data_IF_537956411301
#
_entry.id   IF_537956411301
#
_cell.length_a   1.000
_cell.length_b   1.000
_cell.length_c   1.000
_cell.angle_alpha   90.00
_cell.angle_beta   90.00
_cell.angle_gamma   90.00
#
_symmetry.space_group_name_H-M   'P 1'
#
loop_
_entity.id
_entity.type
_entity.pdbx_description
1 polymer ?
#
# COMPACT_ATOMS: atom_id res chain seq x y z
N UNK A 1 -3.99 -4.85 -12.88
CA UNK A 1 -4.38 -5.78 -12.00
C UNK A 1 -4.94 -6.03 -10.62
N UNK A 2 -5.00 -4.03 -9.85
CA UNK A 2 -5.66 -4.00 -9.00
C UNK A 2 -6.85 -3.94 -9.02
N UNK A 3 -7.84 -3.21 -9.71
CA UNK A 3 -9.18 -2.92 -9.98
C UNK A 3 -9.65 -4.74 -9.82
N UNK A 4 -9.02 -5.43 -10.65
CA UNK A 4 -9.63 -6.59 -10.77
C UNK A 4 -9.67 -7.54 -9.58
N UNK A 5 -8.63 -7.61 -8.75
CA UNK A 5 -8.28 -7.93 -7.28
C UNK A 5 -9.61 -7.25 -6.19
N UNK A 6 -9.90 -5.94 -6.41
CA UNK A 6 -10.45 -5.14 -5.65
C UNK A 6 -11.78 -5.44 -6.15
N UNK A 7 -12.57 -5.86 -7.24
CA UNK A 7 -13.72 -6.39 -7.57
C UNK A 7 -13.73 -8.08 -6.99
N UNK A 8 -12.84 -9.11 -7.46
CA UNK A 8 -13.07 -10.03 -6.95
C UNK A 8 -13.12 -10.29 -5.41
N UNK A 9 -12.26 -9.55 -4.62
CA UNK A 9 -12.28 -9.33 -3.26
C UNK A 9 -13.80 -9.13 -2.45
N UNK A 10 -14.20 -8.44 -3.22
CA UNK A 10 -15.95 -8.00 -3.09
C UNK A 10 -17.04 -9.39 -3.21
N UNK A 11 -17.14 -10.20 -3.34
CA UNK A 11 -17.69 -10.97 -3.65
C UNK A 11 -18.82 -11.66 -2.65
N UNK A 12 -18.77 -11.30 -1.84
CA UNK A 12 -19.83 -12.14 -0.87
C UNK A 12 -20.66 -10.75 0.13
N UNK A 13 -20.79 -10.79 1.23
CA UNK A 13 -21.63 -9.75 1.72
C UNK A 13 -20.93 -9.31 2.99
N UNK A 14 -20.02 -10.36 3.68
CA UNK A 14 -19.02 -10.03 5.14
C UNK A 14 -18.38 -8.80 4.18
N UNK A 15 -17.29 -9.69 3.25
CA UNK A 15 -16.10 -8.93 2.48
C UNK A 15 -16.90 -7.37 2.25
N UNK A 16 -18.10 -7.52 1.27
CA UNK A 16 -18.56 -5.84 1.48
C UNK A 16 -18.60 -5.36 2.69
N UNK A 17 -19.19 -5.57 3.73
CA UNK A 17 -19.97 -5.22 5.50
C UNK A 17 -18.41 -4.82 5.90
N UNK A 18 -16.84 -5.63 5.45
CA UNK A 18 -15.94 -5.31 5.91
C UNK A 18 -15.56 -4.14 5.21
N UNK A 19 -15.30 -4.18 3.85
CA UNK A 19 -14.27 -3.00 3.16
C UNK A 19 -15.03 -1.30 3.64
N UNK A 20 -16.39 -1.34 3.89
CA UNK A 20 -16.69 -0.14 4.47
C UNK A 20 -16.80 0.26 5.71
N UNK A 21 -16.79 -1.17 6.67
CA UNK A 21 -16.64 -0.87 7.92
C UNK A 21 -14.89 -0.79 8.37
N UNK A 22 -13.92 -1.09 7.87
CA UNK A 22 -12.13 -0.40 8.22
C UNK A 22 -12.41 0.51 7.75
N UNK A 23 -12.97 1.42 6.30
CA UNK A 23 -12.98 2.79 6.09
C UNK A 23 -13.68 3.50 6.93
N UNK A 24 -14.86 3.29 7.33
CA UNK A 24 -15.35 3.87 8.17
C UNK A 24 -14.79 4.13 9.87
N UNK A 25 -13.62 3.37 10.49
CA UNK A 25 -12.87 3.45 11.37
C UNK A 25 -11.76 4.02 11.27
N UNK A 26 -11.26 4.03 10.38
CA UNK A 26 -9.70 4.33 9.97
C UNK A 26 -10.19 5.81 9.59
N UNK A 27 -10.82 6.28 8.11
CA UNK A 27 -10.85 7.55 7.55
C UNK A 27 -11.88 8.28 7.63
N UNK A 28 -13.12 7.97 8.77
CA UNK A 28 -14.26 8.60 8.46
C UNK A 28 -14.95 8.86 7.60
N UNK A 29 -14.88 7.56 6.62
CA UNK A 29 -15.25 8.07 5.05
C UNK A 29 -15.78 6.89 4.71
N UNK A 30 -16.78 6.60 4.22
CA UNK A 30 -17.87 5.67 3.56
C UNK A 30 -17.72 5.95 1.89
N UNK A 31 -16.69 5.54 0.94
CA UNK A 31 -16.32 5.25 -0.42
C UNK A 31 -16.85 4.09 -1.13
N UNK A 32 -18.13 4.44 -1.90
CA UNK A 32 -18.08 2.65 -2.59
C UNK A 32 -17.02 2.36 -3.85
N UNK A 33 -17.09 1.04 -3.83
CA UNK A 33 -15.78 0.21 -4.60
C UNK A 33 -15.53 0.91 -5.62
N UNK A 34 -16.38 1.54 -6.44
CA UNK A 34 -16.76 2.06 -8.11
C UNK A 34 -15.97 3.55 -7.58
N UNK A 35 -15.84 4.24 -6.43
CA UNK A 35 -15.36 5.70 -6.12
C UNK A 35 -14.07 5.66 -5.69
N UNK A 36 -13.90 3.93 -5.46
CA UNK A 36 -12.41 3.78 -5.18
C UNK A 36 -11.47 3.09 -6.59
N UNK A 37 -12.13 2.57 -7.39
CA UNK A 37 -11.93 2.25 -9.18
C UNK A 37 -11.64 3.53 -9.28
N UNK A 38 -12.37 4.33 -9.46
CA UNK A 38 -12.13 5.84 -10.11
C UNK A 38 -11.00 6.45 -9.48
N UNK A 39 -10.54 6.82 -8.43
CA UNK A 39 -9.15 7.07 -7.82
C UNK A 39 -7.98 5.97 -8.47
N UNK A 40 -8.37 5.13 -8.56
CA UNK A 40 -7.13 4.28 -8.86
C UNK A 40 -6.88 4.31 -11.02
N UNK A 41 -7.96 4.75 -11.38
CA UNK A 41 -8.01 4.92 -12.94
C UNK A 41 -7.69 6.51 -13.06
N UNK A 42 -7.69 7.31 -12.30
CA UNK A 42 -7.29 8.88 -12.23
C UNK A 42 -5.58 8.97 -11.42
N UNK A 43 -5.02 7.81 -11.22
CA UNK A 43 -3.57 8.08 -11.18
C UNK A 43 -2.66 8.08 -12.73
N UNK A 44 -2.06 8.75 -12.45
CA UNK A 44 -0.70 9.55 -13.32
C UNK A 44 0.65 8.79 -12.94
N UNK A 45 1.32 8.74 -14.55
CA UNK A 45 2.97 8.25 -14.64
C UNK A 45 3.21 9.30 -13.56
N UNK A 46 3.51 10.78 -14.13
CA UNK A 46 4.08 11.51 -13.24
C UNK A 46 3.31 11.51 -11.83
N UNK A 47 2.32 11.16 -11.00
CA UNK A 47 2.14 11.03 -9.56
C UNK A 47 3.16 9.67 -8.92
N UNK A 48 3.26 8.75 -10.14
CA UNK A 48 4.36 6.82 -9.42
C UNK A 48 5.48 7.89 -9.11
N UNK A 49 6.05 8.34 -10.45
CA UNK A 49 7.15 8.68 -10.59
C UNK A 49 7.85 9.93 -9.38
N UNK A 50 6.55 10.70 -9.15
CA UNK A 50 7.58 11.85 -7.65
C UNK A 50 7.04 11.01 -6.47
N UNK A 51 5.98 10.30 -6.32
CA UNK A 51 6.06 9.42 -5.12
C UNK A 51 6.98 8.38 -4.96
N UNK A 52 6.89 7.26 -5.66
CA UNK A 52 8.88 6.88 -5.80
C UNK A 52 9.63 7.62 -5.42
N UNK A 53 9.96 8.59 -6.22
CA UNK A 53 11.21 9.60 -5.60
C UNK A 53 11.26 10.08 -4.24
N UNK A 54 9.89 10.58 -3.14
CA UNK A 54 9.66 10.76 -2.49
C UNK A 54 9.78 9.61 -0.90
N UNK A 55 9.48 8.27 -1.78
CA UNK A 55 9.72 7.37 -0.82
C UNK A 55 11.01 6.19 -0.88
N UNK A 56 11.37 6.42 -2.09
CA UNK A 56 12.45 5.91 -1.89
C UNK A 56 13.80 6.74 -2.11
N UNK A 57 14.15 6.99 -0.98
CA UNK A 57 15.13 8.16 -0.49
C UNK A 57 16.16 7.47 0.62
N UNK A 58 17.61 7.23 0.45
CA UNK A 58 18.18 6.62 1.10
C UNK A 58 18.31 7.13 2.60
N UNK A 59 17.82 8.25 3.15
CA UNK A 59 17.44 8.88 4.55
C UNK A 59 16.45 7.95 5.27
N UNK A 60 15.27 7.62 3.97
CA UNK A 60 14.18 7.00 4.82
C UNK A 60 13.95 5.41 4.81
N UNK A 61 15.66 4.52 4.60
CA UNK A 61 15.67 3.25 4.29
C UNK A 61 16.59 2.61 5.51
N UNK A 62 15.58 2.30 5.65
CA UNK A 62 15.72 1.07 7.23
C UNK A 62 15.86 -0.57 6.72
N UNK A 63 17.13 -1.10 7.70
CA UNK A 63 17.41 -2.13 7.36
C UNK A 63 17.68 -2.98 8.60
N UNK A 64 17.09 -4.02 8.45
CA UNK A 64 16.96 -5.16 10.16
C UNK A 64 17.34 -6.28 9.21
N UNK A 65 18.07 -7.21 9.97
CA UNK A 65 18.76 -8.48 10.11
C UNK A 65 18.55 -8.72 10.90
N UNK A 66 18.05 -10.19 11.47
CA UNK A 66 17.92 -11.31 12.80
C UNK A 66 18.33 -12.45 12.23
N UNK A 67 19.35 -13.07 12.83
CA UNK A 67 19.87 -14.23 13.01
C UNK A 67 21.33 -14.17 13.42
N UNK A 68 21.94 -15.57 13.85
CA UNK A 68 23.02 -15.57 14.46
C UNK A 68 24.18 -15.24 14.04
N UNK A 69 24.42 -13.84 13.79
CA UNK A 69 25.75 -13.15 13.01
C UNK A 69 26.49 -12.73 13.84
N UNK A 70 27.78 -12.48 13.45
CA UNK A 70 28.87 -11.99 14.32
C UNK A 70 29.09 -10.64 13.19
N UNK A 71 29.39 -9.47 14.40
CA UNK A 71 28.92 -7.80 13.83
C UNK A 71 29.87 -7.62 12.69
N UNK A 72 31.14 -8.10 12.40
CA UNK A 72 32.02 -8.84 10.98
C UNK A 72 31.91 -9.31 9.93
N UNK A 73 30.49 -9.90 9.62
CA UNK A 73 29.79 -10.76 8.68
C UNK A 73 28.96 -9.85 7.87
N UNK A 74 28.90 -8.50 8.20
CA UNK A 74 28.18 -7.47 7.48
C UNK A 74 28.88 -6.35 7.33
N UNK A 75 28.82 -5.68 6.09
CA UNK A 75 29.45 -4.12 5.72
C UNK A 75 28.36 -4.16 4.89
N UNK A 76 27.72 -2.63 5.28
CA UNK A 76 26.52 -2.16 4.79
C UNK A 76 26.73 -0.90 4.51
N UNK A 77 27.68 -0.47 3.19
CA UNK A 77 28.00 0.93 2.64
C UNK A 77 26.49 0.83 1.94
N UNK A 78 25.82 1.97 2.74
CA UNK A 78 23.96 2.67 1.90
C UNK A 78 23.99 4.27 2.25
#
# INVERSE_FOLDING_TARGET
MLKGRLLLSLEDSFNIAHFYGIKQLHENSVESPEDRIKQIEKVTKQEIVALAKELFAPEKMVFTIIGPFESKDINIDI
#
